data_IF_741070246224
#
_entry.id   IF_741070246224
#
_cell.length_a   1.000
_cell.length_b   1.000
_cell.length_c   1.000
_cell.angle_alpha   90.00
_cell.angle_beta   90.00
_cell.angle_gamma   90.00
#
_symmetry.space_group_name_H-M   'P 1'
#
loop_
_entity.id
_entity.type
_entity.pdbx_description
1 polymer ?
#
# COMPACT_ATOMS: atom_id res chain seq x y z
N UNK A 1 -15.20 16.64 -22.09
CA UNK A 1 -13.85 16.62 -21.16
C UNK A 1 -13.95 16.53 -19.70
N UNK A 2 -15.22 17.40 -19.01
CA UNK A 2 -15.08 17.20 -17.90
C UNK A 2 -15.79 15.72 -16.71
N UNK A 3 -16.51 15.16 -17.71
CA UNK A 3 -16.70 13.89 -17.63
C UNK A 3 -15.76 12.88 -17.31
N UNK A 4 -14.55 12.88 -18.13
CA UNK A 4 -13.84 11.94 -17.97
C UNK A 4 -12.58 12.33 -17.45
N UNK A 5 -12.95 13.88 -16.76
CA UNK A 5 -11.62 13.82 -15.51
C UNK A 5 -12.20 13.41 -14.38
N UNK A 6 -13.65 13.66 -14.71
CA UNK A 6 -14.61 12.75 -12.90
C UNK A 6 -13.92 11.88 -12.42
N UNK A 7 -14.64 10.71 -13.90
CA UNK A 7 -14.50 9.14 -14.19
C UNK A 7 -12.70 8.75 -13.26
N UNK A 8 -11.86 9.94 -13.64
CA UNK A 8 -10.52 9.56 -13.33
C UNK A 8 -10.40 9.69 -12.13
N UNK A 9 -10.77 11.07 -11.46
CA UNK A 9 -10.83 11.63 -10.29
C UNK A 9 -11.73 10.33 -9.11
N UNK A 10 -12.01 9.74 -9.44
CA UNK A 10 -13.41 8.84 -8.24
C UNK A 10 -12.62 7.66 -8.86
N UNK A 11 -11.83 7.50 -9.59
CA UNK A 11 -10.99 5.96 -9.42
C UNK A 11 -9.49 5.94 -8.24
N UNK A 12 -9.22 7.42 -8.53
CA UNK A 12 -8.21 7.78 -7.74
C UNK A 12 -8.25 7.60 -6.44
N UNK A 13 -9.88 8.50 -6.04
CA UNK A 13 -10.24 8.17 -4.72
C UNK A 13 -10.68 7.06 -4.01
N UNK A 14 -11.11 6.49 -4.95
CA UNK A 14 -11.52 5.06 -4.52
C UNK A 14 -10.05 4.46 -4.29
N UNK A 15 -8.90 4.31 -4.56
CA UNK A 15 -7.76 3.77 -5.01
C UNK A 15 -7.14 4.24 -3.45
N UNK A 16 -7.12 5.34 -2.87
CA UNK A 16 -7.12 5.96 -1.60
C UNK A 16 -7.75 5.03 -0.54
N UNK A 17 -8.92 5.33 -0.80
CA UNK A 17 -10.15 4.38 0.11
C UNK A 17 -9.61 3.11 0.79
N UNK A 18 -9.14 2.40 -0.56
CA UNK A 18 -8.82 1.29 -0.31
C UNK A 18 -7.73 1.03 0.55
N UNK A 19 -6.61 2.11 0.04
CA UNK A 19 -5.17 2.19 0.91
C UNK A 19 -5.82 2.37 2.27
N UNK A 20 -6.34 3.50 2.91
CA UNK A 20 -6.65 3.76 4.01
C UNK A 20 -7.24 2.65 5.10
N UNK A 21 -8.25 1.88 4.10
CA UNK A 21 -8.76 0.25 4.30
C UNK A 21 -8.14 -0.25 5.34
N UNK A 22 -6.74 -0.68 3.51
CA UNK A 22 -6.08 -1.77 3.57
C UNK A 22 -4.64 -1.76 5.04
N UNK A 23 -4.25 -0.26 5.34
CA UNK A 23 -3.52 0.36 6.28
C UNK A 23 -3.89 0.24 7.93
N UNK A 24 -5.04 0.82 7.70
CA UNK A 24 -5.80 0.41 9.03
C UNK A 24 -5.61 -1.14 9.09
N UNK A 25 -6.03 -1.48 8.47
CA UNK A 25 -6.76 -3.39 8.74
C UNK A 25 -5.32 -4.16 9.08
N UNK A 26 -4.12 -3.68 8.70
CA UNK A 26 -2.99 -3.95 9.17
C UNK A 26 -2.03 -3.80 10.56
N UNK A 27 -2.51 -3.01 10.95
CA UNK A 27 -2.37 -2.08 11.75
C UNK A 27 -0.74 -1.61 12.06
N UNK A 28 0.24 -1.22 13.00
CA UNK A 28 1.34 -1.16 13.05
C UNK A 28 2.51 -2.74 12.49
N UNK A 29 3.31 -1.87 11.46
CA UNK A 29 4.93 -2.45 10.45
C UNK A 29 5.33 -3.16 11.74
N UNK A 30 5.29 -2.97 12.55
CA UNK A 30 6.09 -4.07 13.93
C UNK A 30 5.92 -5.33 13.90
N UNK A 31 3.58 -5.59 13.98
CA UNK A 31 3.33 -6.66 14.00
C UNK A 31 3.51 -7.80 13.39
N UNK A 32 3.67 -7.24 11.83
CA UNK A 32 3.40 -8.12 10.92
C UNK A 32 5.26 -8.33 9.93
N UNK A 33 5.90 -7.30 10.34
CA UNK A 33 7.17 -7.04 9.85
C UNK A 33 8.29 -7.47 10.70
N UNK A 34 9.48 -8.93 10.30
CA UNK A 34 10.29 -9.48 11.15
C UNK A 34 11.15 -8.28 11.38
N UNK A 35 12.04 -7.98 12.41
CA UNK A 35 12.75 -6.79 13.32
C UNK A 35 14.67 -7.35 12.05
N UNK A 36 14.74 -8.71 11.78
CA UNK A 36 15.58 -9.04 11.10
C UNK A 36 15.76 -8.55 9.92
N UNK A 37 14.68 -8.38 9.26
CA UNK A 37 14.34 -8.23 7.94
C UNK A 37 14.37 -6.42 7.55
N UNK A 38 13.60 -5.75 8.48
CA UNK A 38 13.42 -4.72 8.85
C UNK A 38 15.12 -3.84 8.63
N UNK A 39 15.87 -4.44 9.90
CA UNK A 39 17.37 -4.39 10.19
C UNK A 39 18.20 -4.52 9.02
N UNK A 40 17.91 -5.62 8.08
CA UNK A 40 18.93 -5.72 6.93
C UNK A 40 18.50 -4.82 6.28
N UNK A 41 17.28 -4.04 5.72
CA UNK A 41 16.54 -2.90 4.76
C UNK A 41 17.12 -1.81 5.35
N UNK A 42 17.34 -1.62 6.83
CA UNK A 42 18.06 -0.36 7.27
C UNK A 42 19.44 -0.47 7.06
N UNK A 43 20.25 -1.68 7.04
CA UNK A 43 21.32 -1.06 6.49
C UNK A 43 21.65 -1.19 5.10
N UNK A 44 20.68 -2.02 4.26
CA UNK A 44 20.70 -1.70 2.82
C UNK A 44 20.54 -0.35 2.38
N UNK A 45 19.32 -0.03 2.63
CA UNK A 45 19.11 1.90 2.00
C UNK A 45 20.12 2.65 3.03
N UNK A 46 20.37 2.56 4.33
CA UNK A 46 21.12 3.71 4.70
C UNK A 46 22.65 3.50 5.38
N UNK A 47 22.90 2.40 4.70
CA UNK A 47 24.57 1.89 5.34
C UNK A 47 24.71 1.64 6.90
N UNK A 48 23.82 1.36 7.49
CA UNK A 48 23.78 1.46 9.02
C UNK A 48 22.61 0.91 9.72
N UNK A 49 22.61 0.29 10.67
CA UNK A 49 21.25 -0.02 11.79
C UNK A 49 21.22 0.81 12.90
N UNK A 50 20.76 2.04 12.76
CA UNK A 50 20.65 2.89 14.42
C UNK A 50 18.68 2.60 14.51
N UNK A 51 18.16 3.41 15.94
CA UNK A 51 17.13 3.32 15.75
C UNK A 51 16.04 4.14 14.52
N UNK A 52 16.53 4.82 14.39
CA UNK A 52 16.05 5.68 13.32
C UNK A 52 15.84 5.12 11.94
N UNK A 53 17.26 4.42 11.58
CA UNK A 53 17.15 3.78 10.34
C UNK A 53 16.17 2.70 9.87
N UNK A 54 16.18 1.82 11.36
CA UNK A 54 14.91 0.63 11.70
C UNK A 54 13.70 1.40 11.50
N UNK A 55 13.30 2.28 12.10
CA UNK A 55 11.98 3.03 11.83
C UNK A 55 11.57 3.37 10.68
N UNK A 56 12.72 4.08 9.86
CA UNK A 56 12.61 4.36 8.23
C UNK A 56 11.94 2.97 7.98
N UNK A 57 13.14 1.85 7.67
CA UNK A 57 12.56 0.94 7.28
C UNK A 57 11.49 0.21 7.14
N UNK A 58 10.59 0.02 8.47
CA UNK A 58 9.53 -0.61 8.89
C UNK A 58 8.77 0.48 7.90
N UNK A 59 8.78 1.47 8.33
CA UNK A 59 7.79 2.74 7.13
C UNK A 59 7.89 2.15 5.83
N UNK A 60 9.04 2.00 5.20
CA UNK A 60 9.07 1.93 3.69
C UNK A 60 8.59 0.22 3.18
N UNK A 61 9.14 -0.17 4.27
CA UNK A 61 8.33 -1.67 3.96
C UNK A 61 7.21 -1.73 4.15
N UNK A 62 6.22 -1.24 4.89
CA UNK A 62 4.91 -1.08 5.40
C UNK A 62 3.93 -0.25 4.01
N UNK A 63 5.08 1.16 3.89
CA UNK A 63 4.39 1.69 2.41
C UNK A 63 3.72 -0.01 1.32
N UNK A 64 5.28 -0.39 0.97
CA UNK A 64 5.21 -0.91 0.14
C UNK A 64 4.07 -2.12 -0.06
N UNK A 65 3.85 -2.55 0.75
CA UNK A 65 3.30 -3.88 1.20
C UNK A 65 1.69 -3.38 1.37
N UNK A 66 1.53 -2.27 1.80
CA UNK A 66 0.35 -1.63 1.88
C UNK A 66 -0.42 -0.93 0.56
N UNK A 67 1.01 -0.75 -0.60
CA UNK A 67 0.52 -0.47 -1.78
C UNK A 67 -0.03 -1.77 -2.72
N UNK A 68 1.17 -2.52 -2.41
CA UNK A 68 1.03 -3.99 -3.09
C UNK A 68 -0.48 -4.31 -2.85
N UNK A 69 -0.91 -4.59 -1.87
CA UNK A 69 -2.12 -5.10 -1.39
C UNK A 69 -3.24 -4.52 -2.02
N UNK A 70 -3.10 -3.04 -1.86
CA UNK A 70 -4.25 -2.20 -2.28
C UNK A 70 -4.41 -1.92 -4.07
N UNK A 71 -3.17 -2.17 -4.76
CA UNK A 71 -3.11 -2.52 -5.94
C UNK A 71 -3.91 -3.82 -6.09
N UNK A 72 -3.82 -5.15 -5.40
CA UNK A 72 -4.52 -6.11 -6.01
C UNK A 72 -5.91 -6.41 -5.73
N UNK A 73 -6.04 -5.57 -4.60
CA UNK A 73 -7.22 -5.16 -4.09
C UNK A 73 -8.10 -4.62 -5.15
N UNK A 74 -7.95 -3.45 -5.69
CA UNK A 74 -8.20 -2.34 -6.27
C UNK A 74 -8.21 -3.03 -7.62
N UNK A 75 -7.47 -3.79 -8.48
CA UNK A 75 -7.86 -4.67 -9.97
C UNK A 75 -8.59 -5.65 -9.84
N UNK A 76 -8.98 -6.63 -8.45
CA UNK A 76 -9.73 -7.67 -8.47
C UNK A 76 -11.16 -6.77 -8.51
N UNK A 77 -11.48 -5.64 -7.80
CA UNK A 77 -12.89 -5.53 -7.82
C UNK A 77 -13.49 -4.68 -8.84
N UNK A 78 -12.09 -4.16 -10.13
CA UNK A 78 -12.27 -3.18 -11.22
C UNK A 78 -12.50 -4.30 -12.03
N UNK A 79 -11.99 -5.64 -12.14
CA UNK A 79 -12.57 -7.22 -12.80
C UNK A 79 -14.11 -7.25 -12.41
N UNK A 80 -14.33 -7.45 -11.03
CA UNK A 80 -15.42 -7.58 -10.82
C UNK A 80 -16.24 -6.79 -11.59
N UNK A 81 -16.32 -5.30 -11.50
CA UNK A 81 -17.27 -4.14 -11.37
C UNK A 81 -17.25 -4.03 -13.49
N UNK A 82 -16.56 -4.54 -13.91
CA UNK A 82 -16.34 -5.02 -15.19
C UNK A 82 -17.37 -6.49 -16.26
N UNK A 83 -16.57 -7.17 -15.35
CA UNK A 83 -17.64 -8.93 -15.24
C UNK A 83 -18.60 -8.35 -15.16
N UNK A 84 -19.82 -7.90 -14.07
CA UNK A 84 -20.53 -7.38 -13.86
C UNK A 84 -21.40 -6.80 -14.72
N UNK A 85 -20.51 -5.35 -15.12
CA UNK A 85 -21.32 -4.67 -16.30
C UNK A 85 -21.26 -5.20 -17.63
N UNK A 86 -20.45 -6.27 -17.93
CA UNK A 86 -20.55 -6.89 -19.28
C UNK A 86 -21.54 -8.11 -19.49
N UNK A 87 -22.52 -8.05 -18.36
CA UNK A 87 -23.39 -9.26 -18.02
C UNK A 87 -24.72 -8.13 -18.08
#
# INVERSE_FOLDING_TARGET
MAQTLARRAAKCVFFILIMLAVGRSLGGAETYISQDFARKVAVFISGESNIETLYDAYFYIDFVIVVSITTAVYLITMKLIKKIRSK
#
